data_IF_667859303371
#
_entry.id   IF_667859303371
#
_cell.length_a   1.000
_cell.length_b   1.000
_cell.length_c   1.000
_cell.angle_alpha   90.00
_cell.angle_beta   90.00
_cell.angle_gamma   90.00
#
_symmetry.space_group_name_H-M   'P 1'
#
loop_
_entity.id
_entity.type
_entity.pdbx_description
1 polymer ?
#
# COMPACT_ATOMS: atom_id res chain seq x y z
N UNK A 1 21.20 21.97 -7.55
CA UNK A 1 20.24 21.51 -8.43
C UNK A 1 19.62 23.09 -8.03
N UNK A 2 19.31 24.16 -9.49
CA UNK A 2 18.64 25.43 -8.88
C UNK A 2 17.41 25.29 -8.03
N UNK A 3 17.09 25.95 -7.14
CA UNK A 3 15.99 26.37 -6.00
C UNK A 3 14.79 27.37 -6.86
N UNK A 4 13.70 26.49 -7.04
CA UNK A 4 12.33 27.22 -7.00
C UNK A 4 11.69 27.47 -5.81
N UNK A 5 11.69 28.65 -4.96
CA UNK A 5 10.88 29.13 -3.71
C UNK A 5 9.42 29.20 -3.47
N UNK A 6 8.68 29.35 -2.94
CA UNK A 6 7.31 29.33 -3.00
C UNK A 6 7.24 29.21 -1.35
N UNK A 7 6.73 31.17 -1.31
CA UNK A 7 6.61 31.56 0.05
C UNK A 7 5.57 32.22 0.36
N UNK A 8 5.06 31.98 1.78
CA UNK A 8 3.55 32.83 1.82
C UNK A 8 3.99 34.47 2.34
N UNK A 9 3.21 34.94 2.26
CA UNK A 9 3.93 36.82 2.43
C UNK A 9 2.67 36.66 3.40
N UNK A 10 3.42 37.73 4.56
CA UNK A 10 2.25 38.35 5.13
C UNK A 10 2.51 39.64 5.94
N UNK A 11 2.31 39.87 7.44
CA UNK A 11 2.61 41.02 7.29
C UNK A 11 4.04 41.65 7.59
N UNK A 12 5.04 40.93 7.55
CA UNK A 12 6.64 41.21 8.22
C UNK A 12 7.41 40.85 6.72
N UNK A 13 8.40 41.47 6.41
CA UNK A 13 9.39 41.49 5.45
C UNK A 13 10.24 40.45 5.40
N UNK A 14 11.00 40.56 6.84
CA UNK A 14 12.45 40.58 7.02
C UNK A 14 12.63 38.46 7.26
N UNK A 15 11.73 37.83 7.49
CA UNK A 15 11.90 36.55 7.31
C UNK A 15 11.63 35.95 5.79
N UNK A 16 11.20 36.45 5.08
CA UNK A 16 10.87 36.58 4.01
C UNK A 16 11.91 36.86 2.94
N UNK A 17 12.68 37.87 3.29
CA UNK A 17 13.97 38.35 2.60
C UNK A 17 15.14 37.36 2.94
N UNK A 18 14.85 37.03 4.29
CA UNK A 18 15.70 35.99 4.71
C UNK A 18 15.89 34.84 4.18
N UNK A 19 14.68 34.13 4.04
CA UNK A 19 14.61 32.99 3.21
C UNK A 19 14.73 33.03 1.91
N UNK A 20 14.92 34.29 1.29
CA UNK A 20 15.50 35.01 -0.08
C UNK A 20 16.64 34.31 -0.37
N UNK A 21 17.23 35.18 0.59
CA UNK A 21 18.85 35.14 0.88
C UNK A 21 19.70 33.73 1.14
N UNK A 22 19.05 33.08 1.93
CA UNK A 22 19.43 31.72 2.30
C UNK A 22 19.66 30.97 1.49
N UNK A 23 18.57 30.47 0.74
CA UNK A 23 17.59 29.42 -0.36
C UNK A 23 18.80 29.92 -1.82
N UNK A 24 18.87 30.91 -2.32
CA UNK A 24 19.27 31.65 -3.24
C UNK A 24 18.37 31.02 -4.03
N UNK A 25 17.22 31.63 -4.69
CA UNK A 25 16.71 30.64 -6.07
C UNK A 25 16.90 31.57 -6.85
N UNK A 26 16.58 30.56 -8.15
CA UNK A 26 16.54 31.54 -9.30
C UNK A 26 15.07 31.60 -9.68
N UNK A 27 13.87 31.20 -9.15
CA UNK A 27 12.56 31.86 -9.16
C UNK A 27 12.03 31.93 -7.94
N UNK A 28 11.14 33.00 -7.26
CA UNK A 28 9.98 32.83 -6.34
C UNK A 28 8.72 32.91 -6.59
N UNK A 29 7.85 32.51 -6.51
CA UNK A 29 6.73 32.35 -6.33
C UNK A 29 6.18 33.05 -4.81
N UNK A 30 5.73 34.36 -5.01
CA UNK A 30 5.28 35.15 -3.48
C UNK A 30 4.00 34.49 -3.62
N UNK A 31 3.17 33.60 -2.34
CA UNK A 31 1.97 33.55 -2.18
C UNK A 31 1.39 34.62 -0.85
N UNK A 32 0.35 35.45 -1.87
CA UNK A 32 -0.41 36.48 -1.07
C UNK A 32 -1.79 36.50 -0.77
N UNK A 33 -2.31 37.17 0.13
CA UNK A 33 -3.48 36.81 0.33
C UNK A 33 -4.15 38.39 -0.72
N UNK A 34 -5.33 37.88 -1.16
CA UNK A 34 -6.33 38.91 -1.91
C UNK A 34 -6.68 39.88 -1.04
N UNK A 35 -7.09 40.85 -1.84
CA UNK A 35 -8.14 41.90 -0.86
C UNK A 35 -9.12 41.78 -0.19
N UNK A 36 -9.44 42.26 1.06
CA UNK A 36 -10.26 42.22 1.81
C UNK A 36 -11.88 42.80 1.74
N UNK A 37 -12.84 42.38 1.45
CA UNK A 37 -13.93 43.40 1.64
C UNK A 37 -14.32 43.72 2.88
N UNK A 38 -14.32 45.33 2.88
CA UNK A 38 -15.03 46.00 4.27
C UNK A 38 -14.39 47.31 3.72
N UNK A 39 -15.12 48.33 5.17
CA UNK A 39 -15.17 49.91 5.14
C UNK A 39 -14.24 50.00 6.31
N UNK A 40 -12.89 49.96 6.05
CA UNK A 40 -11.99 50.65 4.61
C UNK A 40 -11.29 49.57 4.17
N UNK A 41 -11.41 49.52 3.07
CA UNK A 41 -10.83 47.91 2.70
C UNK A 41 -9.25 47.58 2.34
N UNK A 42 -9.10 46.28 3.10
CA UNK A 42 -8.01 46.45 3.48
C UNK A 42 -7.17 45.86 2.11
N UNK A 43 -6.06 46.19 1.42
CA UNK A 43 -4.93 45.88 0.13
C UNK A 43 -4.66 44.55 0.70
N UNK A 44 -4.48 43.69 -0.40
CA UNK A 44 -3.89 42.48 0.04
C UNK A 44 -2.27 41.94 0.11
N UNK A 45 -1.52 41.06 0.78
CA UNK A 45 -0.22 41.28 1.24
C UNK A 45 0.94 41.39 -0.38
N UNK A 46 0.10 41.54 -1.68
CA UNK A 46 0.85 41.53 -2.57
C UNK A 46 1.58 43.11 -2.61
N UNK A 47 0.47 44.09 -2.33
CA UNK A 47 1.41 45.29 -2.05
C UNK A 47 2.90 45.22 -1.60
N UNK A 48 2.92 44.62 -0.51
CA UNK A 48 4.40 44.17 0.35
C UNK A 48 5.68 43.66 -0.90
N UNK A 49 5.39 43.49 -1.79
CA UNK A 49 5.92 42.08 -2.63
C UNK A 49 6.97 42.92 -3.26
N UNK A 50 5.76 43.59 -4.28
CA UNK A 50 7.17 44.67 -5.38
C UNK A 50 6.09 45.94 -5.55
N UNK A 51 5.46 46.12 -4.36
CA UNK A 51 4.53 47.56 -4.20
C UNK A 51 5.70 49.07 -4.13
N UNK A 52 5.01 50.18 -4.78
CA UNK A 52 6.31 51.27 -4.65
C UNK A 52 6.55 51.91 -3.50
N UNK A 53 7.58 52.57 -3.08
CA UNK A 53 7.84 53.15 -2.25
C UNK A 53 8.50 52.44 -0.89
N UNK A 54 7.76 52.29 0.86
CA UNK A 54 8.31 51.40 1.63
C UNK A 54 7.03 50.77 2.34
N UNK A 55 6.22 50.16 1.43
CA UNK A 55 5.11 48.86 1.62
C UNK A 55 5.42 48.64 2.83
N UNK A 56 6.58 47.82 2.95
CA UNK A 56 7.07 46.84 4.10
C UNK A 56 7.33 47.49 5.60
N UNK A 57 7.14 46.55 6.84
CA UNK A 57 6.69 46.66 8.02
C UNK A 57 6.75 48.41 8.54
N UNK A 58 5.64 48.94 8.11
CA UNK A 58 5.04 50.33 8.50
C UNK A 58 4.99 50.25 9.51
N UNK A 59 5.50 51.51 10.66
CA UNK A 59 5.04 51.94 11.60
C UNK A 59 4.72 53.12 11.45
N UNK A 60 3.74 53.68 12.27
CA UNK A 60 3.93 55.47 12.15
C UNK A 60 4.54 55.65 13.28
N UNK A 61 5.36 56.92 13.62
CA UNK A 61 5.64 57.68 13.88
C UNK A 61 4.29 57.66 15.77
N UNK A 62 5.43 57.02 16.76
CA UNK A 62 4.52 57.93 18.06
C UNK A 62 5.11 58.93 18.47
N UNK A 63 3.81 59.89 18.65
CA UNK A 63 4.00 61.14 19.61
C UNK A 63 3.46 61.16 20.64
N UNK A 64 4.22 61.79 21.40
CA UNK A 64 3.63 61.81 23.10
C UNK A 64 2.01 62.53 22.79
N UNK A 65 1.20 61.65 23.52
CA UNK A 65 -0.15 62.34 23.80
C UNK A 65 -0.47 63.61 24.28
N UNK A 66 0.59 63.92 25.28
CA UNK A 66 0.34 65.07 25.84
C UNK A 66 1.30 66.34 25.50
N UNK A 67 2.45 65.98 24.77
CA UNK A 67 3.30 66.93 24.65
C UNK A 67 4.25 67.24 23.20
N UNK A 68 3.14 65.82 22.26
CA UNK A 68 3.76 65.77 20.88
C UNK A 68 4.81 65.53 20.35
N UNK A 69 5.49 65.48 21.17
CA UNK A 69 7.51 65.21 20.92
C UNK A 69 6.88 63.85 20.61
N UNK A 70 8.04 63.58 19.77
CA UNK A 70 7.77 61.96 18.66
C UNK A 70 8.77 61.31 20.04
N UNK A 71 7.95 60.33 20.37
CA UNK A 71 9.03 59.30 21.24
C UNK A 71 9.59 57.49 20.07
N UNK A 72 8.79 57.65 19.16
CA UNK A 72 9.62 56.74 18.36
C UNK A 72 9.23 57.09 16.39
N UNK A 73 10.38 57.45 15.91
CA UNK A 73 10.39 57.89 14.75
C UNK A 73 9.50 56.71 13.69
N UNK A 74 8.17 57.21 12.56
CA UNK A 74 8.06 56.19 11.43
C UNK A 74 9.53 55.08 10.91
N UNK A 75 9.01 53.85 10.85
CA UNK A 75 9.46 53.00 10.67
C UNK A 75 8.95 52.94 9.06
N UNK A 76 9.47 52.25 8.22
CA UNK A 76 9.14 51.51 6.89
C UNK A 76 10.33 51.25 5.90
N UNK A 77 10.41 50.10 5.20
CA UNK A 77 11.10 49.14 4.86
C UNK A 77 10.83 49.26 2.73
N UNK A 78 11.41 49.39 2.02
CA UNK A 78 11.24 49.06 0.60
C UNK A 78 10.55 47.97 0.25
N UNK A 79 9.78 47.65 -0.78
CA UNK A 79 9.28 46.21 -0.99
C UNK A 79 10.20 45.00 -0.96
N UNK A 80 9.66 43.54 -1.08
CA UNK A 80 10.65 42.76 -0.89
C UNK A 80 11.45 42.32 -1.98
N UNK A 81 11.03 42.90 -2.93
CA UNK A 81 12.01 42.02 -4.42
C UNK A 81 12.97 43.42 -4.40
N UNK A 82 12.75 44.71 -3.83
CA UNK A 82 13.66 45.83 -3.77
C UNK A 82 14.67 45.24 -2.52
N UNK A 83 14.27 44.90 -1.37
CA UNK A 83 14.93 44.61 -0.44
C UNK A 83 15.81 43.13 -0.59
N UNK A 84 15.30 42.16 -1.11
CA UNK A 84 16.17 41.01 -1.78
C UNK A 84 17.24 41.13 -3.25
N UNK A 85 16.74 42.50 -4.21
CA UNK A 85 17.78 42.81 -5.49
C UNK A 85 17.42 41.54 -6.47
N UNK A 86 15.62 40.94 -6.73
CA UNK A 86 15.43 40.07 -7.29
C UNK A 86 14.49 40.71 -8.81
N UNK A 87 14.77 40.92 -9.95
CA UNK A 87 14.63 40.82 -11.28
C UNK A 87 13.34 40.81 -11.27
N UNK A 88 12.56 41.76 -12.44
CA UNK A 88 11.03 41.71 -12.75
C UNK A 88 10.55 40.17 -13.62
N UNK A 89 11.35 39.56 -13.83
CA UNK A 89 11.44 37.96 -14.81
C UNK A 89 11.72 36.98 -13.34
N UNK A 90 12.46 37.17 -12.40
CA UNK A 90 12.55 36.07 -11.55
C UNK A 90 11.55 35.83 -10.50
N UNK A 91 10.37 36.27 -10.84
CA UNK A 91 9.54 35.81 -9.32
C UNK A 91 8.25 35.97 -10.42
N UNK A 92 6.87 35.43 -9.23
CA UNK A 92 5.54 35.74 -9.59
C UNK A 92 4.91 36.07 -8.54
N UNK A 93 3.51 36.56 -8.90
CA UNK A 93 2.65 37.05 -7.60
C UNK A 93 1.53 35.55 -7.91
N UNK A 94 1.28 35.30 -6.64
CA UNK A 94 -0.48 34.65 -6.45
C UNK A 94 -0.72 34.89 -5.33
N UNK A 95 -2.26 35.15 -5.64
CA UNK A 95 -3.35 35.55 -4.65
C UNK A 95 -3.90 34.71 -4.63
N UNK A 96 -3.76 34.39 -2.81
CA UNK A 96 -5.34 32.99 -2.73
C UNK A 96 -6.06 33.82 -1.62
N UNK A 97 -7.31 33.35 -1.33
CA UNK A 97 -8.23 33.78 -0.03
C UNK A 97 -7.44 33.56 1.20
N UNK A 98 -7.53 34.57 2.38
CA UNK A 98 -6.58 34.69 3.09
C UNK A 98 -7.33 33.71 4.47
N UNK A 99 -8.70 33.45 4.33
CA UNK A 99 -9.71 33.00 5.24
C UNK A 99 -10.26 31.64 4.86
N UNK A 100 -9.94 31.19 3.36
CA UNK A 100 -10.98 29.79 2.53
C UNK A 100 -9.26 28.95 2.37
N UNK A 101 -9.65 28.17 3.12
CA UNK A 101 -8.40 27.37 3.02
C UNK A 101 -9.12 25.96 1.69
N UNK A 102 -9.70 25.71 1.53
CA UNK A 102 -10.00 24.91 0.31
C UNK A 102 -9.42 25.55 -1.02
N UNK A 103 -10.25 26.94 -1.07
CA UNK A 103 -9.88 27.59 -1.82
C UNK A 103 -7.94 27.87 -2.17
N UNK A 104 -8.08 28.20 -0.98
CA UNK A 104 -6.38 28.23 -1.17
C UNK A 104 -5.27 27.06 -1.19
N UNK A 105 -5.71 26.02 -0.53
CA UNK A 105 -5.31 25.14 -1.38
C UNK A 105 -5.66 24.82 -2.58
N UNK A 106 -6.65 25.06 -3.22
CA UNK A 106 -6.70 24.55 -4.42
C UNK A 106 -5.81 25.12 -5.74
N UNK A 107 -5.62 26.67 -5.10
CA UNK A 107 -5.06 27.08 -5.63
C UNK A 107 -3.23 26.89 -5.97
N UNK A 108 -2.78 26.70 -4.66
CA UNK A 108 -1.64 26.46 -4.43
C UNK A 108 -1.27 25.16 -4.69
N UNK A 109 -2.02 23.77 -4.82
CA UNK A 109 -1.48 22.62 -5.67
C UNK A 109 -1.64 22.76 -7.26
N UNK A 110 -2.33 23.83 -7.98
CA UNK A 110 -2.52 23.82 -9.23
C UNK A 110 -1.35 25.00 -9.18
N UNK A 111 -0.71 25.24 -8.33
CA UNK A 111 0.36 26.72 -8.65
C UNK A 111 2.07 25.41 -9.02
N UNK A 112 2.13 24.35 -7.78
CA UNK A 112 3.06 23.68 -7.66
C UNK A 112 2.82 22.71 -8.60
N UNK A 113 2.03 22.31 -9.32
CA UNK A 113 1.86 21.36 -10.30
C UNK A 113 2.30 22.53 -11.48
N UNK A 114 2.00 23.66 -11.86
CA UNK A 114 2.42 24.44 -13.23
C UNK A 114 3.72 24.77 -12.89
N UNK A 115 4.42 24.83 -11.47
CA UNK A 115 5.64 25.30 -11.57
C UNK A 115 6.68 23.66 -11.94
N UNK A 116 6.09 22.99 -11.55
CA UNK A 116 6.99 21.39 -11.75
C UNK A 116 7.03 21.47 -13.05
N UNK A 117 5.85 21.41 -14.00
CA UNK A 117 6.42 21.63 -15.31
C UNK A 117 7.46 22.58 -16.19
N UNK A 118 6.98 23.34 -15.32
CA UNK A 118 7.77 25.01 -15.53
C UNK A 118 9.72 25.00 -15.51
N UNK A 119 9.16 23.79 -14.27
CA UNK A 119 11.02 23.83 -13.57
C UNK A 119 11.20 22.42 -13.00
N UNK A 120 11.02 20.82 -14.12
CA UNK A 120 11.30 20.01 -14.20
C UNK A 120 12.16 18.98 -13.10
N UNK A 121 13.44 19.75 -13.19
CA UNK A 121 15.06 19.09 -12.50
C UNK A 121 15.27 20.21 -11.46
N UNK A 122 14.06 21.43 -11.16
CA UNK A 122 14.69 22.10 -10.06
C UNK A 122 14.00 22.03 -9.08
N UNK A 123 14.87 21.80 -7.72
CA UNK A 123 14.17 21.58 -6.25
C UNK A 123 13.13 22.74 -6.43
N UNK A 124 12.29 22.27 -5.52
CA UNK A 124 10.97 23.14 -5.03
C UNK A 124 10.78 23.16 -3.85
N UNK A 125 10.76 24.39 -3.38
CA UNK A 125 10.98 24.62 -1.61
C UNK A 125 10.11 25.35 -1.03
N UNK A 126 8.89 25.32 -0.53
CA UNK A 126 8.07 25.41 -0.19
C UNK A 126 8.17 26.42 1.29
N UNK A 127 8.10 27.54 1.90
CA UNK A 127 8.82 27.90 3.13
C UNK A 127 6.61 28.61 3.53
N UNK A 128 6.36 28.18 4.55
CA UNK A 128 5.00 28.77 4.94
C UNK A 128 5.74 29.16 5.93
N UNK A 129 6.44 30.48 6.13
CA UNK A 129 6.72 31.31 7.67
C UNK A 129 5.88 32.57 7.55
N UNK A 130 5.22 33.28 6.71
CA UNK A 130 4.63 34.36 6.63
C UNK A 130 3.12 34.05 5.93
N UNK A 131 2.17 34.99 5.65
CA UNK A 131 1.25 35.00 5.24
C UNK A 131 0.10 34.58 6.63
N UNK A 132 -1.33 34.11 5.98
CA UNK A 132 -2.04 34.09 7.69
C UNK A 132 -1.98 32.55 7.59
N UNK A 133 -2.82 31.98 8.69
CA UNK A 133 -2.37 30.60 9.18
C UNK A 133 -3.21 29.53 8.15
N UNK A 134 -4.65 30.10 7.43
CA UNK A 134 -4.86 29.52 6.42
C UNK A 134 -3.96 29.38 5.54
N UNK A 135 -2.99 30.27 4.87
CA UNK A 135 -2.31 30.16 3.55
C UNK A 135 -1.22 29.27 4.31
N UNK A 136 -0.66 29.60 4.95
CA UNK A 136 0.69 29.03 5.63
C UNK A 136 0.19 26.82 5.74
N UNK A 137 -1.05 27.17 6.33
CA UNK A 137 -1.36 25.71 6.77
C UNK A 137 -1.77 24.85 4.93
N UNK A 138 -2.11 25.95 3.74
CA UNK A 138 -2.70 25.72 2.68
C UNK A 138 -1.47 25.07 1.86
N UNK A 139 -0.37 25.58 2.25
CA UNK A 139 1.28 25.85 1.21
C UNK A 139 1.85 24.70 1.80
N UNK A 140 1.66 24.36 2.95
CA UNK A 140 1.75 23.10 3.68
C UNK A 140 1.21 21.70 3.33
N UNK A 141 -0.16 21.85 3.46
CA UNK A 141 -1.17 20.24 2.80
C UNK A 141 -0.73 20.46 1.14
N UNK A 142 -0.72 21.06 0.54
CA UNK A 142 -0.09 21.27 -1.01
C UNK A 142 1.10 20.71 -1.40
N UNK A 143 2.43 21.16 -0.62
CA UNK A 143 3.50 20.82 -0.41
C UNK A 143 3.39 19.01 -0.15
N UNK A 144 2.69 18.67 1.09
CA UNK A 144 2.73 17.35 1.63
C UNK A 144 2.19 16.33 0.61
N UNK A 145 0.93 16.85 -0.07
CA UNK A 145 0.62 16.07 -0.71
C UNK A 145 1.24 15.54 -2.01
N UNK A 146 1.90 16.59 -2.69
CA UNK A 146 2.73 16.37 -3.95
C UNK A 146 3.83 15.35 -3.51
N UNK A 147 4.90 15.58 -2.26
CA UNK A 147 5.74 14.93 -1.92
C UNK A 147 6.84 15.29 -2.30
N UNK A 148 7.27 15.98 -3.45
CA UNK A 148 8.77 16.18 -3.78
C UNK A 148 9.28 17.48 -3.57
N UNK A 149 7.94 18.36 -2.74
CA UNK A 149 8.79 19.96 -2.15
C UNK A 149 9.59 19.70 -0.61
N UNK A 150 10.29 20.48 -0.84
CA UNK A 150 10.89 20.51 0.43
C UNK A 150 10.23 21.72 1.20
N UNK A 151 9.68 20.83 2.15
CA UNK A 151 8.85 21.81 3.54
C UNK A 151 10.14 22.61 4.28
N UNK A 152 10.00 23.80 3.99
CA UNK A 152 10.99 24.88 5.71
C UNK A 152 10.15 25.40 6.09
N UNK A 153 10.71 26.51 6.96
CA UNK A 153 10.08 27.41 7.96
C UNK A 153 11.35 28.41 8.68
N UNK A 154 11.30 29.42 8.69
CA UNK A 154 12.47 30.19 9.65
C UNK A 154 11.76 30.38 10.77
N UNK A 155 12.66 29.75 12.08
CA UNK A 155 12.71 29.87 12.90
C UNK A 155 13.65 31.11 13.50
N UNK A 156 12.96 31.77 14.80
CA UNK A 156 14.15 32.93 15.09
C UNK A 156 13.72 32.92 16.96
N UNK A 157 14.85 33.34 17.42
CA UNK A 157 14.45 34.31 18.75
C UNK A 157 13.25 35.33 19.15
N UNK A 158 12.22 34.51 19.81
CA UNK A 158 11.23 35.41 20.13
C UNK A 158 11.09 35.74 21.71
N UNK A 159 12.18 37.43 21.79
CA UNK A 159 11.74 38.01 23.03
C UNK A 159 10.41 37.85 23.86
N UNK A 160 9.24 37.96 22.71
CA UNK A 160 8.20 38.17 23.09
C UNK A 160 6.99 37.33 21.99
N UNK A 161 5.83 37.35 22.43
CA UNK A 161 4.81 36.17 21.69
C UNK A 161 4.61 36.66 20.24
N UNK A 162 4.87 38.48 19.90
CA UNK A 162 4.43 39.04 18.56
C UNK A 162 5.66 38.91 17.75
N UNK A 163 6.86 38.86 17.52
CA UNK A 163 7.98 39.00 16.62
C UNK A 163 8.93 38.34 16.82
N UNK A 164 9.90 37.76 16.15
CA UNK A 164 10.91 37.46 15.82
C UNK A 164 12.01 38.05 15.89
N UNK A 165 12.88 38.50 16.39
CA UNK A 165 14.30 39.32 16.59
C UNK A 165 14.76 39.57 15.30
N UNK A 166 15.07 40.81 14.25
CA UNK A 166 15.81 40.84 13.12
C UNK A 166 16.92 40.23 13.28
N UNK A 167 17.62 39.44 12.22
CA UNK A 167 18.92 39.20 12.36
C UNK A 167 19.32 37.56 13.15
N UNK A 168 18.23 37.10 13.43
CA UNK A 168 18.27 35.70 14.41
C UNK A 168 17.86 34.53 13.47
N UNK A 169 16.89 35.13 12.30
CA UNK A 169 16.26 33.95 11.66
C UNK A 169 17.18 32.71 11.06
N UNK A 170 16.48 31.54 10.66
CA UNK A 170 17.43 30.50 10.30
C UNK A 170 16.40 29.97 9.59
N UNK A 171 16.70 29.24 8.28
CA UNK A 171 15.65 27.92 7.97
C UNK A 171 15.58 27.22 8.76
N UNK A 172 14.76 26.41 8.93
CA UNK A 172 14.48 24.93 9.53
C UNK A 172 13.87 24.29 8.09
N UNK A 173 14.54 22.98 7.92
CA UNK A 173 13.51 22.12 7.26
C UNK A 173 12.90 21.38 8.02
N UNK A 174 11.77 20.78 7.66
CA UNK A 174 10.61 20.27 8.43
C UNK A 174 10.87 18.65 7.65
N UNK A 175 10.83 17.68 9.17
CA UNK A 175 10.65 15.91 8.82
C UNK A 175 9.60 15.64 7.68
N UNK A 176 9.92 15.83 6.50
CA UNK A 176 8.54 15.09 5.80
C UNK A 176 8.45 14.16 5.29
N UNK A 177 9.67 13.63 5.70
CA UNK A 177 10.17 12.11 5.41
C UNK A 177 9.61 10.91 6.10
N UNK A 178 9.76 11.29 7.44
CA UNK A 178 9.16 10.44 8.68
C UNK A 178 7.84 10.02 8.13
N UNK A 179 6.77 11.05 7.96
CA UNK A 179 5.21 10.64 8.19
C UNK A 179 5.09 9.91 6.81
N UNK A 180 6.13 9.87 5.46
CA UNK A 180 5.55 9.05 4.38
C UNK A 180 5.64 7.42 4.66
N UNK A 181 7.27 7.64 5.01
CA UNK A 181 7.31 6.03 5.57
C UNK A 181 6.52 5.88 6.29
N UNK A 182 5.98 6.54 7.55
CA UNK A 182 5.21 5.65 8.60
C UNK A 182 3.49 5.09 7.70
N UNK A 183 3.34 6.52 6.76
CA UNK A 183 2.23 5.93 6.24
C UNK A 183 2.47 4.61 5.02
N UNK A 184 3.35 4.85 4.34
CA UNK A 184 3.88 3.49 3.60
C UNK A 184 4.15 1.97 4.14
N UNK A 185 4.31 2.24 5.63
CA UNK A 185 4.64 1.31 6.49
C UNK A 185 3.26 0.22 6.88
N UNK A 186 2.39 1.42 7.52
CA UNK A 186 1.22 0.93 7.83
C UNK A 186 -0.09 0.55 6.94
N UNK A 187 0.36 1.04 5.48
CA UNK A 187 -0.49 0.92 4.36
C UNK A 187 0.19 -0.31 3.53
N UNK A 188 1.19 -1.48 4.01
CA UNK A 188 1.86 -2.20 4.00
C UNK A 188 1.75 -3.31 4.42
N UNK A 189 1.09 -2.83 5.90
CA UNK A 189 0.54 -3.80 6.92
C UNK A 189 -0.57 -4.34 6.45
N UNK A 190 -1.47 -3.40 6.04
CA UNK A 190 -2.71 -3.40 5.63
C UNK A 190 -2.82 -4.22 5.00
N UNK A 191 -2.12 -3.64 3.47
CA UNK A 191 -2.22 -5.36 2.68
C UNK A 191 -1.84 -6.44 2.73
N UNK A 192 -0.83 -6.49 3.68
CA UNK A 192 0.06 -8.10 4.29
C UNK A 192 -1.00 -8.93 4.70
N UNK A 193 -1.63 -8.05 5.69
CA UNK A 193 -2.90 -8.53 6.48
C UNK A 193 -4.08 -9.53 5.66
N UNK A 194 -4.30 -8.16 4.61
CA UNK A 194 -5.40 -8.45 3.81
C UNK A 194 -5.34 -9.53 1.91
N UNK A 195 -3.97 -10.63 2.54
CA UNK A 195 -3.04 -11.51 1.80
C UNK A 195 -3.03 -10.47 0.45
N UNK A 196 -2.73 -9.49 0.15
CA UNK A 196 -2.15 -8.48 -0.77
C UNK A 196 -0.77 -8.31 -0.80
N UNK A 197 0.12 -9.10 -0.86
CA UNK A 197 1.22 -9.55 -0.91
C UNK A 197 2.28 -8.61 -1.31
N UNK A 198 1.62 -8.51 -2.74
CA UNK A 198 2.37 -7.26 -4.46
C UNK A 198 2.10 -6.45 -3.63
N UNK A 199 0.90 -5.99 -3.57
CA UNK A 199 0.61 -4.20 -2.95
C UNK A 199 1.94 -3.91 -1.86
N UNK A 200 1.24 -4.92 -0.88
CA UNK A 200 2.43 -4.47 0.38
C UNK A 200 4.21 -4.67 -0.16
N UNK A 201 4.26 -5.53 -1.02
CA UNK A 201 5.87 -4.81 -1.99
C UNK A 201 5.92 -3.55 -2.34
N UNK A 202 5.07 -3.09 -3.28
CA UNK A 202 4.70 -2.28 -4.22
C UNK A 202 5.43 -1.03 -3.37
N UNK A 203 3.67 -0.93 -2.22
CA UNK A 203 3.72 0.42 -1.46
C UNK A 203 5.35 0.46 -0.98
N UNK A 204 5.73 -0.18 -0.14
CA UNK A 204 7.50 0.05 0.26
C UNK A 204 8.49 0.05 -0.28
N UNK A 205 8.76 -0.70 -1.67
CA UNK A 205 9.90 -0.72 -2.67
C UNK A 205 9.92 1.07 -3.01
N UNK A 206 8.47 1.78 -3.68
CA UNK A 206 8.82 3.49 -3.84
C UNK A 206 9.32 3.90 -2.64
N UNK A 207 9.02 3.61 -1.66
CA UNK A 207 10.05 4.38 -0.18
C UNK A 207 11.29 4.58 -0.06
N UNK A 208 12.34 2.92 -0.56
CA UNK A 208 13.65 2.65 -0.61
C UNK A 208 13.91 3.48 -1.88
N UNK A 209 13.41 3.58 -2.96
CA UNK A 209 14.09 4.51 -4.14
C UNK A 209 13.88 5.98 -4.00
N UNK A 210 12.86 6.31 -3.43
CA UNK A 210 12.63 7.85 -3.41
C UNK A 210 12.81 8.86 -2.19
N UNK A 211 13.31 8.29 -1.35
CA UNK A 211 13.52 8.60 0.09
C UNK A 211 14.83 8.02 0.76
N UNK A 212 15.44 9.26 1.26
CA UNK A 212 17.07 9.18 2.13
C UNK A 212 16.46 8.29 3.45
N UNK A 213 16.42 7.10 3.56
CA UNK A 213 16.21 6.43 5.07
C UNK A 213 17.69 6.47 5.17
N UNK A 214 17.65 6.25 6.98
CA UNK A 214 18.43 5.49 8.09
C UNK A 214 18.75 4.56 7.43
N UNK A 215 20.20 4.14 8.04
CA UNK A 215 20.50 2.47 7.96
C UNK A 215 19.62 1.63 8.51
N UNK A 216 19.19 1.82 9.31
CA UNK A 216 17.91 1.06 10.54
C UNK A 216 16.86 1.08 10.03
N UNK A 217 16.04 2.02 9.47
CA UNK A 217 14.87 1.91 8.75
C UNK A 217 14.62 1.31 7.32
N UNK A 218 16.06 1.66 6.67
CA UNK A 218 16.03 0.69 5.36
C UNK A 218 16.03 -0.74 5.71
N UNK A 219 16.63 -1.33 6.72
CA UNK A 219 16.95 -2.66 7.38
C UNK A 219 15.19 -3.56 7.59
N UNK A 220 14.20 -2.40 8.05
CA UNK A 220 13.62 -2.83 8.84
C UNK A 220 12.11 -2.74 7.22
N UNK A 221 12.09 -2.15 6.37
CA UNK A 221 11.37 -2.19 5.16
C UNK A 221 11.83 -3.37 4.34
N UNK A 222 12.99 -3.57 3.84
CA UNK A 222 13.91 -4.62 3.48
C UNK A 222 13.39 -6.05 3.91
N UNK A 223 13.10 -5.96 5.19
CA UNK A 223 13.12 -7.06 5.88
C UNK A 223 11.08 -7.26 5.23
N UNK A 224 10.48 -6.28 5.54
CA UNK A 224 8.97 -6.30 5.42
C UNK A 224 8.81 -6.57 4.01
N UNK A 225 9.67 -6.28 3.04
CA UNK A 225 9.12 -6.49 1.41
C UNK A 225 9.69 -7.91 1.32
N UNK A 226 11.01 -8.69 2.10
CA UNK A 226 11.69 -9.98 1.78
C UNK A 226 9.88 -10.84 2.03
N UNK A 227 9.80 -10.44 3.77
CA UNK A 227 8.38 -11.41 3.85
C UNK A 227 7.08 -11.49 2.62
N UNK A 228 7.20 -10.23 2.25
CA UNK A 228 5.68 -9.91 1.60
C UNK A 228 6.16 -10.95 0.13
N UNK A 229 7.54 -11.17 -0.38
CA UNK A 229 8.17 -11.40 -1.28
C UNK A 229 7.61 -13.51 -1.23
N UNK A 230 8.03 -13.42 -0.13
CA UNK A 230 7.85 -14.52 -0.04
C UNK A 230 6.64 -15.24 0.54
N UNK A 231 5.87 -14.38 1.29
CA UNK A 231 4.68 -14.97 0.72
C UNK A 231 3.66 -14.94 -0.33
N UNK A 232 3.74 -14.02 -0.87
CA UNK A 232 3.60 -14.08 -2.63
C UNK A 232 4.22 -15.41 -3.32
N UNK A 233 5.03 -15.60 -2.76
CA UNK A 233 5.23 -16.85 -3.90
C UNK A 233 4.78 -17.85 -3.40
N UNK A 234 4.68 -18.11 -2.03
CA UNK A 234 3.92 -19.16 -0.84
C UNK A 234 2.46 -19.31 -1.58
N UNK A 235 1.91 -17.73 -1.55
CA UNK A 235 0.49 -17.75 -2.43
C UNK A 235 0.09 -18.18 -3.95
N UNK A 236 1.39 -18.32 -4.53
CA UNK A 236 0.98 -18.39 -5.95
C UNK A 236 1.79 -20.07 -5.93
N UNK A 237 2.03 -21.30 -5.06
CA UNK A 237 2.08 -22.42 -4.92
C UNK A 237 3.85 -22.59 -5.32
N UNK A 238 4.78 -21.30 -5.76
CA UNK A 238 5.94 -21.16 -5.25
C UNK A 238 7.17 -21.75 -3.98
N UNK A 239 6.66 -22.94 -3.78
CA UNK A 239 6.99 -23.05 -2.75
C UNK A 239 8.22 -23.21 -2.34
N UNK A 240 9.02 -23.27 -3.44
CA UNK A 240 10.85 -23.59 -3.44
C UNK A 240 11.09 -22.16 -2.92
N UNK A 241 10.91 -20.62 -3.94
CA UNK A 241 10.97 -19.44 -3.61
C UNK A 241 10.57 -18.96 -2.35
N UNK A 242 9.44 -19.12 -1.81
CA UNK A 242 9.06 -18.81 -0.66
C UNK A 242 9.81 -19.32 0.47
N UNK A 243 10.15 -20.99 0.34
CA UNK A 243 11.24 -21.64 1.36
C UNK A 243 12.74 -20.51 1.18
N UNK A 244 13.43 -20.08 0.24
CA UNK A 244 14.40 -19.88 0.38
C UNK A 244 13.80 -17.88 0.61
N UNK A 245 13.43 -17.13 0.49
CA UNK A 245 12.40 -15.64 1.29
C UNK A 245 12.45 -15.83 2.10
N UNK A 246 11.88 -16.92 3.12
CA UNK A 246 11.13 -16.69 3.74
C UNK A 246 12.07 -17.60 5.57
N UNK A 247 12.99 -18.53 5.10
CA UNK A 247 14.02 -19.26 6.11
C UNK A 247 15.09 -18.46 7.49
N UNK A 248 14.96 -16.70 6.54
CA UNK A 248 15.46 -15.80 7.83
C UNK A 248 14.30 -15.48 9.10
N UNK A 249 13.40 -15.57 8.73
CA UNK A 249 11.84 -15.80 9.81
C UNK A 249 11.62 -17.22 10.27
N UNK A 250 12.25 -17.67 10.07
CA UNK A 250 11.59 -19.44 10.39
C UNK A 250 10.99 -19.49 11.92
N UNK A 251 12.16 -19.19 12.42
CA UNK A 251 11.98 -18.85 14.65
C UNK A 251 10.69 -18.46 14.68
N UNK A 252 10.13 -17.32 13.78
CA UNK A 252 9.32 -16.35 13.68
C UNK A 252 7.88 -16.66 13.80
N UNK A 253 8.02 -17.52 12.60
CA UNK A 253 7.24 -18.37 11.53
C UNK A 253 6.21 -19.71 12.42
N UNK A 254 7.27 -20.58 13.02
CA UNK A 254 7.16 -21.74 13.90
C UNK A 254 6.25 -22.75 13.24
N UNK A 255 4.67 -22.86 13.47
CA UNK A 255 4.12 -23.61 12.70
C UNK A 255 3.90 -23.75 10.99
N UNK A 256 4.04 -22.27 10.56
CA UNK A 256 4.10 -21.97 9.46
C UNK A 256 5.47 -22.31 8.55
N UNK A 257 6.54 -21.89 8.91
CA UNK A 257 7.58 -22.55 8.63
C UNK A 257 7.64 -24.40 8.40
N UNK A 258 7.16 -24.75 9.49
CA UNK A 258 6.98 -26.68 9.26
C UNK A 258 6.17 -27.09 8.52
N UNK A 259 5.32 -26.06 8.60
CA UNK A 259 4.28 -26.48 7.10
C UNK A 259 4.94 -26.89 5.73
N UNK A 260 6.06 -25.31 5.12
CA UNK A 260 7.01 -24.77 4.23
C UNK A 260 7.75 -26.07 4.11
N UNK A 261 8.77 -26.56 5.38
CA UNK A 261 9.22 -27.75 5.52
C UNK A 261 8.60 -29.09 4.41
N UNK A 262 7.67 -29.20 4.84
CA UNK A 262 6.86 -30.24 4.72
C UNK A 262 6.80 -30.12 3.05
N UNK A 263 5.71 -29.04 2.48
CA UNK A 263 5.66 -29.17 0.72
C UNK A 263 6.69 -28.90 0.69
N UNK A 264 8.22 -28.37 0.74
CA UNK A 264 9.48 -28.78 -0.25
C UNK A 264 9.78 -29.93 0.26
N UNK A 265 9.01 -31.18 0.52
CA UNK A 265 9.61 -32.76 0.52
C UNK A 265 10.89 -32.27 1.77
N UNK A 266 11.02 -31.45 2.55
CA UNK A 266 12.17 -31.38 3.82
C UNK A 266 11.58 -31.98 5.71
N UNK A 267 10.36 -32.22 5.57
CA UNK A 267 9.96 -32.27 6.40
C UNK A 267 9.05 -33.95 6.49
N UNK A 268 8.32 -34.10 7.82
CA UNK A 268 7.55 -35.48 8.09
C UNK A 268 6.29 -34.69 7.37
N UNK A 269 5.70 -35.56 5.87
CA UNK A 269 4.86 -35.47 5.41
C UNK A 269 4.03 -36.68 5.41
N UNK A 270 2.59 -36.15 5.42
CA UNK A 270 1.45 -37.45 4.97
C UNK A 270 1.61 -37.32 3.81
N UNK A 271 1.55 -36.06 2.66
CA UNK A 271 1.70 -36.52 1.60
C UNK A 271 0.12 -35.25 1.18
N UNK A 272 -0.37 -34.80 2.34
CA UNK A 272 -1.55 -34.22 1.73
C UNK A 272 -1.46 -32.94 2.25
N UNK A 273 -0.76 -32.28 2.14
CA UNK A 273 0.23 -30.52 2.78
C UNK A 273 -0.64 -29.75 1.54
N UNK A 274 0.03 -30.31 0.04
CA UNK A 274 -0.68 -29.54 -1.02
C UNK A 274 -2.11 -29.29 -0.96
N UNK A 275 -3.04 -30.31 -0.52
CA UNK A 275 -4.64 -30.18 -0.48
C UNK A 275 -4.39 -29.14 0.72
N UNK A 276 -4.03 -29.43 1.77
CA UNK A 276 -4.38 -28.27 3.10
C UNK A 276 -3.89 -27.02 2.42
N UNK A 277 -2.47 -26.86 1.88
CA UNK A 277 -2.46 -25.55 1.26
C UNK A 277 -3.40 -24.73 0.34
N UNK A 278 -4.14 -25.35 -1.24
CA UNK A 278 -4.98 -25.22 -1.39
C UNK A 278 -6.36 -24.64 -1.06
N UNK A 279 -6.48 -25.45 0.40
CA UNK A 279 -7.93 -25.00 1.20
C UNK A 279 -7.58 -23.56 1.65
N UNK A 280 -6.54 -23.63 2.84
CA UNK A 280 -6.00 -22.48 2.89
C UNK A 280 -5.85 -21.18 2.27
N UNK A 281 -5.70 -21.19 0.60
CA UNK A 281 -5.05 -20.31 -0.57
C UNK A 281 -6.72 -19.94 -0.53
N UNK A 282 -7.73 -21.05 -0.79
CA UNK A 282 -8.92 -20.66 -1.42
C UNK A 282 -9.76 -19.70 0.01
N UNK A 283 -9.17 -19.78 1.08
CA UNK A 283 -10.01 -19.04 1.73
C UNK A 283 -9.45 -17.46 2.26
N UNK A 284 -7.93 -17.15 1.71
CA UNK A 284 -7.53 -16.36 1.57
C UNK A 284 -7.91 -15.36 -0.25
N UNK A 285 -8.39 -16.15 -1.10
CA UNK A 285 -9.25 -15.90 -1.81
C UNK A 285 -10.00 -15.31 -2.06
N UNK A 286 -11.34 -15.55 -1.23
CA UNK A 286 -11.96 -15.71 -0.53
C UNK A 286 -12.18 -14.29 -0.01
N UNK A 287 -11.63 -13.74 1.41
CA UNK A 287 -11.21 -12.99 1.97
C UNK A 287 -11.26 -11.54 1.31
N UNK A 288 -10.56 -11.97 -0.20
CA UNK A 288 -10.63 -10.63 -1.16
C UNK A 288 -11.86 -11.12 -2.03
N UNK A 289 -12.79 -11.43 -1.79
CA UNK A 289 -14.19 -11.38 -2.09
C UNK A 289 -13.71 -12.39 -3.92
N UNK A 290 -12.72 -12.67 -3.97
CA UNK A 290 -12.49 -13.02 -5.12
C UNK A 290 -12.86 -14.98 -5.51
N UNK A 291 -13.80 -14.94 -5.64
CA UNK A 291 -14.94 -15.90 -5.07
C UNK A 291 -14.86 -17.12 -6.29
N UNK A 292 -14.59 -16.68 -7.81
CA UNK A 292 -13.90 -18.02 -8.84
C UNK A 292 -12.82 -18.08 -8.23
N UNK A 293 -11.81 -17.78 -8.26
CA UNK A 293 -10.42 -17.68 -7.63
C UNK A 293 -10.47 -19.19 -6.48
N UNK A 294 -11.11 -18.75 -5.43
CA UNK A 294 -11.34 -19.33 -4.28
C UNK A 294 -12.10 -20.97 -4.55
N UNK A 295 -12.86 -20.96 -5.58
CA UNK A 295 -13.71 -21.88 -5.77
C UNK A 295 -13.03 -22.87 -6.55
N UNK A 296 -12.19 -22.53 -7.57
CA UNK A 296 -11.28 -23.36 -8.61
C UNK A 296 -10.16 -24.06 -7.64
N UNK A 297 -9.98 -22.87 -6.72
CA UNK A 297 -8.73 -23.62 -5.59
C UNK A 297 -9.34 -25.15 -4.89
N UNK A 298 -10.87 -24.60 -4.69
CA UNK A 298 -11.11 -26.23 -3.28
C UNK A 298 -11.62 -26.77 -4.58
N UNK A 299 -11.98 -27.04 -5.82
CA UNK A 299 -12.25 -27.81 -6.66
C UNK A 299 -10.84 -28.46 -6.85
N UNK A 300 -9.57 -27.67 -7.10
CA UNK A 300 -8.63 -29.03 -7.08
C UNK A 300 -7.86 -29.59 -5.80
N UNK A 301 -8.20 -29.05 -4.83
CA UNK A 301 -8.08 -29.90 -3.66
C UNK A 301 -9.07 -30.67 -3.83
N UNK A 302 -10.48 -30.83 -3.89
CA UNK A 302 -10.64 -31.93 -4.07
C UNK A 302 -10.59 -32.96 -4.63
N UNK A 303 -10.18 -32.77 -6.04
CA UNK A 303 -9.58 -33.89 -7.14
C UNK A 303 -8.32 -33.81 -6.51
N UNK A 304 -7.35 -33.56 -6.32
CA UNK A 304 -6.08 -33.24 -5.59
C UNK A 304 -5.98 -34.86 -4.50
N UNK A 305 -7.02 -34.53 -3.43
CA UNK A 305 -7.30 -35.17 -2.41
C UNK A 305 -8.14 -36.86 -2.92
N UNK A 306 -8.42 -37.36 -3.75
CA UNK A 306 -8.81 -38.18 -4.36
C UNK A 306 -7.29 -38.85 -5.24
N UNK A 307 -6.35 -38.38 -5.78
CA UNK A 307 -5.24 -38.65 -6.95
C UNK A 307 -4.26 -38.88 -5.58
N UNK A 308 -4.20 -38.60 -4.32
CA UNK A 308 -3.62 -38.89 -3.31
C UNK A 308 -3.18 -40.08 -2.61
N UNK A 309 -4.72 -40.05 -2.49
CA UNK A 309 -5.25 -41.74 -2.28
C UNK A 309 -4.95 -42.49 -2.78
N UNK A 310 -5.43 -42.96 -4.16
CA UNK A 310 -5.17 -43.85 -5.00
C UNK A 310 -3.86 -44.00 -5.32
N UNK A 311 -2.88 -43.05 -5.48
CA UNK A 311 -1.34 -42.97 -5.71
C UNK A 311 -0.86 -43.56 -4.28
N UNK A 312 -0.78 -43.31 -3.39
CA UNK A 312 -0.21 -43.47 -1.66
C UNK A 312 -0.62 -45.38 -1.25
N UNK A 313 -2.15 -45.31 -1.34
CA UNK A 313 -2.35 -46.04 -1.32
C UNK A 313 -2.98 -47.62 -2.54
N UNK A 314 -3.23 -47.34 -3.66
CA UNK A 314 -3.28 -48.10 -4.44
C UNK A 314 -2.29 -48.22 -5.67
N UNK A 315 -1.29 -47.21 -5.50
CA UNK A 315 -0.23 -47.25 -6.90
C UNK A 315 -1.09 -46.48 -8.28
N UNK A 316 -2.00 -46.50 -7.92
CA UNK A 316 -2.82 -45.63 -9.30
C UNK A 316 -2.69 -43.92 -9.02
N UNK A 317 -2.17 -43.99 -10.69
CA UNK A 317 -2.32 -42.43 -11.25
C UNK A 317 -3.47 -42.25 -12.27
N UNK A 318 -4.29 -41.23 -11.92
CA UNK A 318 -5.03 -40.47 -12.38
C UNK A 318 -5.07 -39.91 -14.05
N UNK A 319 -3.96 -40.06 -14.35
CA UNK A 319 -3.57 -39.66 -15.31
C UNK A 319 -3.43 -40.44 -16.43
N UNK A 320 -2.92 -41.91 -16.00
CA UNK A 320 -2.85 -43.09 -16.54
C UNK A 320 -3.12 -44.21 -15.67
N UNK A 321 -4.76 -44.94 -16.01
CA UNK A 321 -4.90 -46.26 -14.78
C UNK A 321 -4.01 -47.05 -15.48
N UNK A 322 -3.47 -48.03 -14.75
CA UNK A 322 -2.54 -48.94 -14.87
C UNK A 322 -3.52 -49.99 -14.58
N UNK A 323 -4.48 -50.92 -15.55
CA UNK A 323 -5.71 -51.80 -15.14
C UNK A 323 -4.89 -53.02 -14.51
N UNK A 324 -3.54 -53.20 -15.01
CA UNK A 324 -3.07 -54.26 -14.14
C UNK A 324 -3.05 -54.44 -12.85
N UNK A 325 -2.81 -53.17 -12.16
CA UNK A 325 -2.97 -52.97 -10.44
C UNK A 325 -4.50 -53.42 -10.15
N UNK A 326 -5.71 -52.98 -11.07
CA UNK A 326 -6.98 -53.03 -10.36
C UNK A 326 -7.58 -54.80 -10.09
N UNK A 327 -7.66 -55.06 -8.88
CA UNK A 327 -9.12 -55.89 -9.10
C UNK A 327 -9.93 -56.61 -10.52
N UNK A 328 -9.57 -58.13 -10.82
CA UNK A 328 -10.35 -58.32 -12.05
C UNK A 328 -11.75 -57.63 -12.63
N UNK A 329 -12.16 -57.96 -11.62
CA UNK A 329 -13.78 -57.83 -11.70
C UNK A 329 -13.76 -56.40 -11.92
N UNK A 330 -13.10 -55.08 -11.86
CA UNK A 330 -12.53 -54.14 -12.36
C UNK A 330 -11.99 -53.44 -13.51
N UNK A 331 -11.26 -54.33 -14.31
CA UNK A 331 -10.42 -54.24 -15.24
C UNK A 331 -11.33 -53.86 -16.40
N UNK A 332 -12.54 -54.73 -16.72
CA UNK A 332 -13.40 -54.71 -17.65
C UNK A 332 -13.67 -53.40 -18.07
N UNK A 333 -14.27 -52.89 -16.77
CA UNK A 333 -15.19 -51.75 -16.57
C UNK A 333 -14.34 -50.31 -16.67
N UNK A 334 -13.20 -50.42 -16.88
CA UNK A 334 -11.95 -49.10 -17.44
C UNK A 334 -11.39 -49.94 -18.84
N UNK A 335 -11.33 -50.87 -19.55
CA UNK A 335 -11.06 -51.36 -20.63
C UNK A 335 -10.84 -50.58 -21.97
N UNK A 336 -11.98 -50.05 -21.91
CA UNK A 336 -13.11 -49.39 -23.06
C UNK A 336 -12.93 -48.03 -22.86
N UNK A 337 -12.00 -47.55 -22.05
CA UNK A 337 -11.73 -45.79 -21.94
C UNK A 337 -10.91 -45.36 -22.51
N UNK A 338 -9.84 -45.90 -22.96
CA UNK A 338 -8.36 -45.00 -23.44
C UNK A 338 -8.70 -43.57 -24.36
N UNK A 339 -8.17 -42.93 -23.85
CA UNK A 339 -8.37 -41.39 -24.65
C UNK A 339 -7.54 -41.66 -26.19
N UNK A 340 -7.69 -40.51 -26.85
CA UNK A 340 -6.63 -40.57 -28.28
C UNK A 340 -5.40 -41.12 -28.27
N UNK A 341 -4.45 -40.66 -27.21
CA UNK A 341 -3.30 -41.40 -26.80
C UNK A 341 -2.66 -42.45 -25.97
N UNK A 342 -4.49 -43.37 -25.95
CA UNK A 342 -3.99 -44.71 -25.28
C UNK A 342 -4.13 -44.97 -24.03
N UNK A 343 -3.94 -43.30 -23.51
CA UNK A 343 -4.19 -43.67 -21.59
C UNK A 343 -5.50 -43.85 -21.20
N UNK A 344 -5.95 -44.07 -19.81
CA UNK A 344 -6.83 -44.20 -18.99
C UNK A 344 -7.05 -42.61 -18.30
N UNK A 345 -7.87 -42.00 -18.24
CA UNK A 345 -7.72 -40.86 -17.48
C UNK A 345 -8.82 -40.71 -16.80
N UNK A 346 -9.08 -40.82 -15.63
CA UNK A 346 -10.12 -40.86 -14.48
C UNK A 346 -9.91 -39.16 -14.30
N UNK A 347 -11.59 -38.60 -13.98
CA UNK A 347 -11.77 -37.27 -13.70
C UNK A 347 -12.63 -37.41 -11.63
N UNK A 348 -12.34 -36.00 -11.56
CA UNK A 348 -12.86 -35.90 -9.98
C UNK A 348 -13.69 -37.33 -9.41
N UNK A 349 -15.34 -36.86 -10.38
CA UNK A 349 -16.67 -38.54 -9.94
C UNK A 349 -15.86 -39.72 -10.26
N UNK A 350 -15.13 -40.02 -11.23
CA UNK A 350 -14.18 -41.37 -11.20
C UNK A 350 -13.34 -41.74 -10.57
N UNK A 351 -12.71 -41.00 -10.10
CA UNK A 351 -11.65 -41.19 -9.12
C UNK A 351 -12.30 -41.61 -7.84
N UNK A 352 -13.15 -40.78 -7.10
CA UNK A 352 -13.57 -41.38 -6.03
C UNK A 352 -14.58 -42.58 -6.11
N UNK A 353 -15.42 -42.51 -7.43
CA UNK A 353 -16.07 -44.00 -7.76
C UNK A 353 -15.00 -45.10 -7.44
N UNK A 354 -13.93 -44.71 -8.27
CA UNK A 354 -13.02 -46.32 -8.57
C UNK A 354 -12.58 -46.30 -6.77
N UNK A 355 -12.28 -45.06 -6.18
CA UNK A 355 -12.45 -45.32 -4.87
C UNK A 355 -12.96 -46.05 -4.16
N UNK A 356 -14.57 -45.98 -4.16
CA UNK A 356 -15.76 -46.31 -3.47
C UNK A 356 -15.91 -48.38 -3.63
N UNK A 357 -15.27 -48.35 -4.97
CA UNK A 357 -15.30 -49.90 -5.52
C UNK A 357 -14.05 -50.23 -5.02
N UNK A 358 -13.11 -49.90 -4.43
CA UNK A 358 -11.90 -50.55 -3.83
C UNK A 358 -12.54 -50.40 -2.52
N UNK A 359 -13.80 -50.55 -2.17
CA UNK A 359 -13.98 -50.14 -0.60
C UNK A 359 -13.27 -49.34 0.48
N UNK A 360 -12.38 -48.16 -0.19
CA UNK A 360 -11.70 -47.44 0.40
C UNK A 360 -12.43 -46.27 1.40
N UNK A 361 -12.36 -45.99 2.39
CA UNK A 361 -12.58 -45.02 3.60
C UNK A 361 -13.16 -43.94 2.62
N UNK A 362 -12.39 -43.24 1.99
CA UNK A 362 -12.37 -41.55 0.64
C UNK A 362 -13.64 -41.78 -0.28
N UNK A 363 -13.48 -42.87 -0.68
CA UNK A 363 -14.23 -43.23 -1.16
C UNK A 363 -15.93 -43.56 -0.78
N UNK A 364 -16.13 -43.90 0.42
CA UNK A 364 -17.50 -44.32 1.45
C UNK A 364 -17.43 -42.64 1.70
N UNK A 365 -16.67 -41.65 2.37
CA UNK A 365 -16.77 -40.46 2.83
C UNK A 365 -17.53 -39.67 1.34
N UNK A 366 -17.12 -39.95 0.30
CA UNK A 366 -17.43 -39.08 -0.71
C UNK A 366 -18.77 -39.65 -0.79
N UNK A 367 -19.33 -40.82 -1.33
CA UNK A 367 -20.84 -41.29 -1.12
C UNK A 367 -21.68 -40.49 -0.21
N UNK A 368 -20.82 -40.37 0.81
CA UNK A 368 -21.86 -39.99 2.38
C UNK A 368 -22.66 -38.21 1.46
N UNK A 369 -21.73 -37.33 0.98
CA UNK A 369 -21.57 -35.78 0.78
C UNK A 369 -21.82 -35.81 -0.48
N UNK A 370 -21.79 -36.75 -1.65
CA UNK A 370 -21.75 -36.73 -3.24
C UNK A 370 -23.27 -35.61 -4.06
N UNK A 371 -24.22 -36.10 -3.25
CA UNK A 371 -25.32 -35.36 -3.97
C UNK A 371 -25.01 -33.51 -3.45
N UNK A 372 -25.17 -33.12 -2.66
CA UNK A 372 -24.52 -32.02 -2.18
C UNK A 372 -23.44 -31.42 -3.27
N UNK A 373 -22.43 -31.79 -2.72
CA UNK A 373 -20.85 -31.61 -3.08
C UNK A 373 -21.04 -31.53 -4.93
N UNK A 374 -21.81 -32.44 -5.78
CA UNK A 374 -21.93 -32.79 -7.16
C UNK A 374 -22.28 -31.29 -7.71
N UNK A 375 -23.61 -30.85 -6.73
CA UNK A 375 -24.14 -29.60 -6.72
C UNK A 375 -23.31 -28.51 -6.90
N UNK A 376 -22.68 -28.65 -6.11
CA UNK A 376 -21.93 -27.51 -5.94
C UNK A 376 -20.60 -27.42 -7.45
N UNK A 377 -20.02 -28.46 -7.19
CA UNK A 377 -19.20 -28.72 -8.49
C UNK A 377 -19.77 -28.80 -9.87
N UNK A 378 -20.93 -28.60 -10.18
CA UNK A 378 -21.72 -28.57 -11.30
C UNK A 378 -22.00 -26.89 -11.33
N UNK A 379 -22.25 -25.67 -10.27
CA UNK A 379 -22.14 -24.67 -10.51
C UNK A 379 -21.09 -24.14 -11.07
N UNK A 380 -19.64 -24.60 -10.17
CA UNK A 380 -18.75 -24.34 -10.48
C UNK A 380 -17.99 -24.38 -12.51
N UNK A 381 -18.98 -25.77 -12.67
CA UNK A 381 -18.50 -25.65 -14.17
C UNK A 381 -19.49 -24.75 -15.32
N UNK A 382 -20.25 -23.95 -14.65
CA UNK A 382 -21.32 -23.11 -15.19
C UNK A 382 -20.26 -22.13 -15.00
N UNK A 383 -19.06 -21.72 -14.22
CA UNK A 383 -18.50 -19.96 -14.14
C UNK A 383 -17.43 -20.03 -15.38
N UNK A 384 -17.66 -18.64 -15.09
CA UNK A 384 -16.67 -17.97 -16.34
C UNK A 384 -14.82 -18.03 -15.88
N UNK A 385 -14.67 -19.03 -14.84
CA UNK A 385 -13.27 -19.41 -14.94
C UNK A 385 -13.15 -21.20 -15.19
N UNK A 386 -14.12 -21.48 -15.90
CA UNK A 386 -14.48 -22.80 -16.33
C UNK A 386 -15.26 -22.99 -17.53
N UNK A 387 -16.36 -23.87 -17.33
CA UNK A 387 -16.80 -23.95 -19.03
C UNK A 387 -18.11 -22.68 -19.09
N UNK A 388 -18.49 -21.74 -18.23
CA UNK A 388 -19.67 -21.56 -18.95
C UNK A 388 -19.49 -19.61 -18.45
N UNK A 389 -20.71 -18.79 -18.03
CA UNK A 389 -19.97 -17.43 -18.12
C UNK A 389 -20.72 -16.56 -16.50
N UNK A 390 -21.06 -17.72 -16.16
CA UNK A 390 -21.70 -16.75 -14.43
C UNK A 390 -20.42 -16.47 -13.67
N UNK A 391 -20.27 -15.71 -12.67
CA UNK A 391 -19.38 -15.42 -11.97
C UNK A 391 -19.80 -16.20 -10.76
N UNK A 392 -19.23 -16.62 -9.49
CA UNK A 392 -19.18 -17.22 -8.45
C UNK A 392 -19.16 -16.04 -7.53
N UNK A 393 -20.19 -16.52 -6.80
CA UNK A 393 -20.57 -15.55 -5.09
C UNK A 393 -20.20 -16.51 -4.07
N UNK A 394 -19.94 -15.33 -2.76
CA UNK A 394 -20.01 -16.03 -1.96
C UNK A 394 -20.64 -17.31 -1.19
N UNK A 395 -21.91 -17.32 -1.37
CA UNK A 395 -22.85 -18.60 -1.27
C UNK A 395 -22.17 -19.77 -1.87
N UNK A 396 -22.01 -19.80 -2.91
CA UNK A 396 -21.08 -20.65 -3.47
C UNK A 396 -20.01 -21.01 -3.37
N UNK A 397 -18.85 -20.25 -2.61
CA UNK A 397 -17.83 -20.30 -1.69
C UNK A 397 -18.02 -21.24 -1.20
N UNK A 398 -18.49 -20.56 0.10
CA UNK A 398 -19.16 -21.24 1.46
C UNK A 398 -19.87 -22.85 0.88
N UNK A 399 -21.04 -23.09 0.08
CA UNK A 399 -21.59 -24.00 -0.29
C UNK A 399 -20.11 -25.16 -0.24
N UNK A 400 -19.80 -24.95 -1.87
CA UNK A 400 -18.41 -26.10 -1.66
C UNK A 400 -18.04 -26.54 -0.73
N UNK A 401 -16.84 -24.84 -0.01
CA UNK A 401 -16.41 -24.99 0.67
C UNK A 401 -17.28 -26.15 1.67
N UNK A 402 -18.01 -26.05 2.39
CA UNK A 402 -18.31 -26.76 3.89
C UNK A 402 -18.56 -27.94 2.99
N UNK A 403 -18.83 -28.58 2.20
CA UNK A 403 -19.41 -30.20 1.44
C UNK A 403 -17.55 -30.35 1.61
N UNK A 404 -16.55 -29.95 1.34
CA UNK A 404 -15.32 -30.03 1.25
C UNK A 404 -14.68 -30.46 2.56
N UNK A 405 -14.99 -29.39 3.29
CA UNK A 405 -14.43 -29.79 5.04
C UNK A 405 -15.35 -30.97 5.74
N UNK A 406 -16.72 -30.91 5.13
CA UNK A 406 -17.43 -32.31 5.62
C UNK A 406 -16.63 -33.39 4.96
N UNK A 407 -16.07 -33.63 3.59
CA UNK A 407 -15.75 -34.49 3.17
C UNK A 407 -14.22 -35.22 3.95
N UNK A 408 -13.73 -33.97 4.20
CA UNK A 408 -11.89 -34.24 4.97
C UNK A 408 -12.59 -34.99 6.54
N UNK A 409 -13.31 -34.52 6.56
CA UNK A 409 -13.66 -34.67 8.34
C UNK A 409 -14.16 -36.24 8.71
N UNK A 410 -15.09 -36.62 7.69
CA UNK A 410 -15.51 -37.92 7.77
C UNK A 410 -14.35 -38.97 7.13
N UNK A 411 -14.09 -38.29 6.30
CA UNK A 411 -12.65 -39.61 5.98
C UNK A 411 -11.39 -39.80 7.29
N UNK A 412 -11.06 -38.21 7.80
CA UNK A 412 -10.34 -37.95 8.54
C UNK A 412 -9.85 -39.53 9.44
N UNK A 413 -10.76 -39.88 10.40
CA UNK A 413 -11.07 -41.00 11.36
C UNK A 413 -10.15 -42.21 10.77
N UNK A 414 -10.12 -42.46 9.24
CA UNK A 414 -9.81 -43.88 8.95
C UNK A 414 -8.56 -43.70 7.81
N UNK A 415 -8.31 -41.95 7.49
CA UNK A 415 -7.39 -41.82 6.76
C UNK A 415 -6.35 -40.91 7.39
N UNK A 416 -4.82 -41.22 7.33
CA UNK A 416 -3.78 -40.38 8.51
C UNK A 416 -3.68 -39.15 7.09
N UNK A 417 -4.69 -38.28 7.11
CA UNK A 417 -4.44 -36.84 5.89
C UNK A 417 -3.85 -36.12 6.98
N UNK A 418 -3.17 -36.34 8.22
CA UNK A 418 -2.09 -34.90 8.34
C UNK A 418 -3.09 -34.37 9.49
N UNK A 419 -2.01 -32.93 9.69
CA UNK A 419 -2.77 -32.35 10.62
C UNK A 419 -2.65 -30.78 9.21
N UNK A 420 -3.90 -30.05 9.42
CA UNK A 420 -4.28 -28.79 8.82
C UNK A 420 -3.45 -27.70 8.83
N UNK A 421 -2.44 -26.50 7.28
CA UNK A 421 -2.13 -25.68 8.07
C UNK A 421 -2.48 -24.82 8.95
N UNK A 422 -1.95 -23.93 9.57
CA UNK A 422 -2.57 -22.89 9.85
C UNK A 422 -2.65 -21.84 8.92
N UNK A 423 -3.58 -20.74 9.07
CA UNK A 423 -3.80 -19.62 7.58
C UNK A 423 -2.55 -18.44 8.19
N UNK A 424 -2.21 -18.11 7.08
CA UNK A 424 -0.88 -17.09 7.35
C UNK A 424 -1.35 -16.10 8.15
N UNK A 425 -0.32 -15.66 9.11
CA UNK A 425 -0.73 -14.42 10.14
C UNK A 425 -0.74 -13.58 10.00
N UNK A 426 -1.21 -12.65 10.51
CA UNK A 426 -0.69 -11.25 9.97
C UNK A 426 0.75 -10.45 10.63
N UNK A 427 1.01 -9.40 9.79
CA UNK A 427 2.69 -9.06 9.74
C UNK A 427 2.96 -8.85 11.30
N UNK A 428 2.50 -8.14 12.20
CA UNK A 428 2.81 -8.10 13.51
C UNK A 428 3.45 -9.43 14.12
N UNK A 429 2.87 -10.45 14.02
CA UNK A 429 3.03 -11.40 14.70
C UNK A 429 4.45 -12.48 13.98
N UNK A 430 4.89 -11.63 13.48
CA UNK A 430 5.97 -12.03 12.52
C UNK A 430 7.24 -11.13 12.53
N UNK A 431 6.78 -9.94 12.52
CA UNK A 431 7.74 -8.48 12.66
C UNK A 431 6.57 -7.61 13.74
N UNK A 432 6.79 -7.42 15.04
CA UNK A 432 6.43 -6.89 15.60
C UNK A 432 6.93 -5.12 16.12
#
# INVERSE_FOLDING_TARGET
>A
MPTILILTVGGSSAPIVSAIREHHPTFVAFVTSKDQSGPPPRLGSYTTVDGPGEPCDVRNAVRCPSCKAEISPRQAKPSIVAQAGLAADAYQIIQVEPDDLNEAFATLRDLLADLHVRFPHDKLVTDYTGGTKTMSTALALAALERGDCELTLMLGDRPDLQRVADGTQMSSAVDTRSWRVQRSLDLAAEFFDHYDYSAAEQSLTGVIRDIVLTSALRTTIQRRVQLARGFDAWDRFDHATAFSLLEPFAKALDSHWKTLLCLNGRGKTSGYETVFDLLRNAERRAARARYDDAVARLYRATELFAQIRLQQQYDLHTSDLDLSKLPEALRSIYADRPSSDGKIRLGLQESYALLGKLDDPLGSAFAQVSGPLNNALTRRNQSILAHGTRPMNQHDYHDLASHLYTLINTARPQIKCGHEAPQFPPLKAILP
#
